data_IF_352581612290
#
_entry.id   IF_352581612290
#
_cell.length_a   1.000
_cell.length_b   1.000
_cell.length_c   1.000
_cell.angle_alpha   90.00
_cell.angle_beta   90.00
_cell.angle_gamma   90.00
#
_symmetry.space_group_name_H-M   'P 1'
#
loop_
_entity.id
_entity.type
_entity.pdbx_description
1 polymer ?
#
# COMPACT_ATOMS: atom_id res chain seq x y z
N UNK A 1 -15.97 -7.93 -0.15
CA UNK A 1 -15.30 -6.38 0.15
C UNK A 1 -15.20 -5.79 1.48
N UNK A 2 -15.98 -6.02 2.37
CA UNK A 2 -15.30 -5.70 3.56
C UNK A 2 -14.23 -5.45 4.20
N UNK A 3 -13.54 -6.20 4.29
CA UNK A 3 -11.84 -6.46 5.07
C UNK A 3 -10.85 -5.98 3.24
N UNK A 4 -11.71 -5.96 2.21
CA UNK A 4 -10.28 -4.97 1.67
C UNK A 4 -9.75 -3.29 1.89
N UNK A 5 -8.98 -3.22 2.64
CA UNK A 5 -8.92 -2.25 2.82
C UNK A 5 -8.81 -1.17 1.78
N UNK A 6 -7.43 -1.73 0.92
CA UNK A 6 -7.70 -0.21 0.16
C UNK A 6 -8.73 0.67 -0.63
N UNK A 7 -9.62 -0.72 -0.84
CA UNK A 7 -11.09 -0.73 -0.93
C UNK A 7 -11.95 0.51 -0.42
N UNK A 8 -11.66 -0.27 0.95
CA UNK A 8 -12.55 0.67 2.06
C UNK A 8 -12.05 2.37 2.07
N UNK A 9 -11.48 2.68 1.43
CA UNK A 9 -10.48 4.18 2.09
C UNK A 9 -10.87 4.40 0.70
N UNK A 10 -10.65 4.07 -0.63
CA UNK A 10 -11.01 4.89 -2.23
C UNK A 10 -12.55 5.39 -1.81
N UNK A 11 -13.45 4.39 -1.19
CA UNK A 11 -14.81 4.42 -1.20
C UNK A 11 -15.08 4.89 -0.09
N UNK A 12 -14.27 5.78 0.55
CA UNK A 12 -14.30 6.81 2.09
C UNK A 12 -15.57 6.03 2.89
N UNK A 13 -15.33 4.96 3.14
CA UNK A 13 -15.98 3.82 3.87
C UNK A 13 -15.02 4.25 4.93
N UNK A 14 -13.53 3.79 4.74
CA UNK A 14 -12.62 4.17 6.11
C UNK A 14 -11.64 5.53 5.79
N UNK A 15 -11.41 6.65 6.80
CA UNK A 15 -10.82 7.14 6.92
C UNK A 15 -9.48 6.72 6.62
N UNK A 16 -8.22 7.51 6.33
CA UNK A 16 -7.12 7.18 6.29
C UNK A 16 -6.39 6.65 7.80
N UNK A 17 -6.71 7.72 8.80
CA UNK A 17 -6.31 7.11 10.40
C UNK A 17 -7.23 6.12 10.65
N UNK A 18 -8.37 5.49 10.13
CA UNK A 18 -8.79 4.35 10.44
C UNK A 18 -8.81 2.97 10.03
N UNK A 19 -8.04 2.95 9.18
CA UNK A 19 -7.54 1.68 7.81
C UNK A 19 -6.10 1.93 8.98
N UNK A 20 -5.73 2.61 9.13
CA UNK A 20 -4.21 2.50 9.75
C UNK A 20 -4.53 2.10 10.89
N UNK A 21 -4.96 2.66 11.82
CA UNK A 21 -5.85 1.26 12.99
C UNK A 21 -6.22 0.03 12.89
N UNK A 22 -7.21 -0.57 11.62
CA UNK A 22 -7.42 -1.58 11.22
C UNK A 22 -6.37 -1.89 10.83
N UNK A 23 -5.28 -1.86 10.06
CA UNK A 23 -4.15 -2.15 9.78
C UNK A 23 -3.35 -2.90 10.96
N UNK A 24 -3.21 -1.93 12.01
CA UNK A 24 -2.14 -2.24 12.76
C UNK A 24 -2.75 -3.07 13.85
N UNK A 25 -4.38 -3.30 13.90
CA UNK A 25 -5.10 -4.42 14.79
C UNK A 25 -4.58 -5.65 13.69
N UNK A 26 -4.69 -5.44 12.51
CA UNK A 26 -4.84 -6.99 12.20
C UNK A 26 -3.07 -7.57 11.97
N UNK A 27 -1.97 -6.67 12.44
CA UNK A 27 -1.01 -7.07 12.64
C UNK A 27 -0.33 -6.98 13.90
N UNK A 28 -1.48 -6.39 14.77
CA UNK A 28 -2.03 -7.51 16.68
C UNK A 28 -2.50 -8.73 16.67
N UNK A 29 -3.24 -9.02 15.60
CA UNK A 29 -3.77 -10.16 15.58
C UNK A 29 -3.02 -11.27 15.26
N UNK A 30 -2.28 -11.08 13.77
CA UNK A 30 -1.37 -11.78 13.22
C UNK A 30 -0.16 -12.29 14.78
N UNK A 31 0.06 -11.67 14.86
CA UNK A 31 0.98 -11.88 16.11
C UNK A 31 1.04 -12.90 17.19
N UNK A 32 -0.19 -12.46 17.91
CA UNK A 32 -1.23 -13.35 19.03
C UNK A 32 -2.05 -14.56 18.30
N UNK A 33 -1.74 -15.21 17.04
CA UNK A 33 -1.92 -16.03 16.07
C UNK A 33 -3.39 -16.08 16.31
N UNK A 34 -4.03 -15.37 16.16
CA UNK A 34 -5.65 -15.11 15.62
C UNK A 34 -5.70 -15.10 14.69
N UNK A 35 -5.20 -15.27 13.65
CA UNK A 35 -5.57 -14.89 12.09
C UNK A 35 -5.34 -16.28 11.42
N UNK A 36 -5.73 -16.90 10.62
CA UNK A 36 -5.38 -18.16 9.91
C UNK A 36 -4.43 -17.78 8.61
N UNK A 37 -4.45 -16.47 7.88
CA UNK A 37 -3.85 -16.08 7.12
C UNK A 37 -3.22 -14.89 7.21
N UNK A 38 -2.03 -14.67 6.46
CA UNK A 38 -1.13 -13.33 6.73
C UNK A 38 -1.85 -12.37 6.23
N UNK A 39 -1.28 -11.43 7.19
CA UNK A 39 -2.07 -9.79 7.30
C UNK A 39 -2.04 -9.59 5.63
N UNK A 40 -1.34 -9.69 4.54
CA UNK A 40 -1.23 -8.89 3.34
C UNK A 40 -3.00 -9.17 3.09
N UNK A 41 -3.04 -11.43 3.04
CA UNK A 41 -4.44 -11.72 2.64
C UNK A 41 -5.44 -11.27 3.53
N UNK A 42 -5.32 -11.08 4.69
CA UNK A 42 -6.92 -10.62 5.20
C UNK A 42 -7.42 -9.39 4.95
N UNK A 43 -6.19 -8.61 4.60
CA UNK A 43 -6.32 -7.03 4.02
C UNK A 43 -6.81 -6.92 2.21
N UNK A 44 -6.35 -8.22 1.82
CA UNK A 44 -6.51 -7.90 0.26
C UNK A 44 -5.58 -7.22 -0.11
N UNK A 45 -4.45 -7.41 0.39
CA UNK A 45 -3.28 -6.53 -0.42
C UNK A 45 -2.32 -7.23 -1.37
N UNK A 46 -2.05 -6.55 -2.49
CA UNK A 46 -0.96 -7.08 -3.00
C UNK A 46 0.62 -6.84 -2.78
N UNK A 47 1.34 -7.75 -2.77
CA UNK A 47 2.93 -7.27 -2.68
C UNK A 47 3.59 -6.57 -2.52
N UNK A 48 2.80 -5.51 -3.37
CA UNK A 48 3.30 -4.71 -3.91
C UNK A 48 2.70 -3.50 -3.09
N UNK A 49 1.50 -3.57 -2.56
CA UNK A 49 0.91 -2.64 -2.04
C UNK A 49 1.18 -2.66 -0.34
N UNK A 50 1.46 -4.22 -0.10
CA UNK A 50 1.63 -4.44 1.38
C UNK A 50 3.10 -4.26 1.54
N UNK A 51 4.15 -4.15 0.83
CA UNK A 51 5.51 -3.27 0.70
C UNK A 51 5.68 -1.51 0.92
N UNK A 52 4.20 -1.45 -0.11
CA UNK A 52 4.31 0.04 0.17
C UNK A 52 4.10 0.60 1.92
N UNK A 53 2.95 0.03 2.61
CA UNK A 53 2.61 0.20 3.62
C UNK A 53 3.55 -0.03 4.61
N UNK A 54 4.73 -1.57 4.57
CA UNK A 54 5.16 -1.60 5.57
C UNK A 54 6.67 -1.26 5.48
N UNK A 55 7.52 -1.18 4.18
CA UNK A 55 8.90 -0.56 4.03
C UNK A 55 8.49 0.91 3.47
N UNK A 56 7.91 1.27 2.89
CA UNK A 56 7.89 2.63 2.42
C UNK A 56 6.51 3.63 3.77
N UNK A 57 6.03 3.15 4.27
CA UNK A 57 5.51 4.16 5.29
C UNK A 57 4.23 4.78 4.44
N UNK A 58 3.63 4.47 3.42
CA UNK A 58 3.14 5.23 2.30
C UNK A 58 1.20 5.34 3.18
N UNK A 59 1.23 6.85 2.82
CA UNK A 59 -0.18 6.68 3.05
C UNK A 59 -1.05 6.05 2.57
N UNK A 60 -2.20 5.29 3.46
CA UNK A 60 -3.36 4.48 2.75
C UNK A 60 -4.31 5.10 1.43
N UNK A 61 -4.16 6.16 1.55
CA UNK A 61 -5.21 6.79 0.83
C UNK A 61 -4.47 6.97 -0.34
N UNK A 62 -3.10 7.44 -0.85
CA UNK A 62 -2.20 7.62 -1.52
C UNK A 62 -1.98 6.00 -2.42
N UNK A 63 -1.91 5.07 -1.62
CA UNK A 63 -2.03 3.60 -2.48
C UNK A 63 -3.13 3.41 -2.71
N UNK A 64 -4.35 3.67 -1.79
CA UNK A 64 -5.42 3.32 -2.68
C UNK A 64 -5.55 3.92 -3.91
N UNK A 65 -5.94 5.43 -3.96
CA UNK A 65 -5.13 6.33 -5.27
C UNK A 65 -4.53 5.06 -6.70
N UNK A 66 -3.39 4.47 -6.15
CA UNK A 66 -2.53 3.93 -6.73
C UNK A 66 -3.42 2.52 -7.75
N UNK A 67 -3.69 1.69 -6.54
CA UNK A 67 -4.96 0.86 -7.19
C UNK A 67 -6.08 1.28 -8.40
N UNK A 68 -6.52 2.22 -7.87
CA UNK A 68 -7.39 2.31 -8.49
C UNK A 68 -7.86 3.27 -10.08
N UNK A 69 -6.69 4.22 -9.68
CA UNK A 69 -6.07 4.81 -11.04
C UNK A 69 -4.74 4.61 -11.63
N UNK A 70 -4.57 3.89 -11.24
CA UNK A 70 -2.99 3.15 -11.88
C UNK A 70 -1.91 3.69 -10.73
N UNK A 71 -0.97 2.87 -11.02
CA UNK A 71 0.46 2.96 -10.49
C UNK A 71 1.51 4.19 -11.27
N UNK A 72 1.84 4.75 -10.98
CA UNK A 72 3.01 5.05 -11.71
C UNK A 72 3.83 4.28 -12.75
N UNK A 73 3.94 4.53 -13.73
CA UNK A 73 4.37 3.67 -14.95
C UNK A 73 6.00 4.51 -15.40
N UNK A 74 6.61 5.58 -14.22
CA UNK A 74 7.79 6.60 -14.69
C UNK A 74 8.15 7.16 -13.47
N UNK A 75 9.62 7.36 -12.97
CA UNK A 75 10.30 7.62 -12.18
C UNK A 75 9.69 9.17 -12.36
N UNK A 76 9.63 9.91 -11.23
CA UNK A 76 9.23 11.26 -11.03
C UNK A 76 10.26 12.26 -11.46
N UNK A 77 11.77 11.90 -10.62
CA UNK A 77 12.78 12.47 -10.52
C UNK A 77 13.88 12.32 -12.44
N UNK A 78 13.25 10.94 -12.81
CA UNK A 78 14.56 10.85 -13.58
C UNK A 78 13.75 11.01 -15.01
N UNK A 79 12.37 10.44 -15.24
CA UNK A 79 11.47 10.29 -16.16
C UNK A 79 11.95 9.23 -17.05
N UNK A 80 12.43 7.95 -16.34
CA UNK A 80 12.35 6.71 -16.47
C UNK A 80 11.34 6.22 -16.93
N UNK A 81 11.10 5.23 -17.51
CA UNK A 81 10.15 4.27 -17.44
C UNK A 81 10.29 3.23 -16.52
N UNK A 82 9.11 2.76 -15.46
CA UNK A 82 9.32 1.96 -13.91
C UNK A 82 8.24 1.04 -14.21
N UNK A 83 8.55 -0.41 -13.70
CA UNK A 83 7.03 -0.97 -13.90
C UNK A 83 7.60 -1.75 -12.34
N UNK A 84 5.87 -1.22 -11.80
CA UNK A 84 6.59 -1.37 -9.73
C UNK A 84 6.06 -2.68 -9.69
N UNK A 85 5.83 -3.66 -10.76
CA UNK A 85 6.13 -5.14 -10.57
C UNK A 85 7.22 -5.38 -10.73
N UNK A 86 8.02 -5.25 -11.43
CA UNK A 86 9.27 -5.69 -12.26
C UNK A 86 10.33 -5.07 -11.66
N UNK A 87 10.27 -3.76 -11.62
CA UNK A 87 11.71 -2.71 -10.92
C UNK A 87 11.57 -2.54 -9.92
N UNK A 88 13.31 -2.52 -9.33
CA UNK A 88 13.02 -1.83 -7.93
C UNK A 88 12.60 -0.05 -7.88
N UNK A 89 11.23 0.43 -7.01
CA UNK A 89 10.91 1.38 -6.75
C UNK A 89 11.20 1.73 -5.43
N UNK A 90 10.90 2.87 -5.37
CA UNK A 90 11.11 3.93 -4.11
C UNK A 90 9.73 5.11 -3.99
N UNK A 91 9.62 5.45 -2.80
CA UNK A 91 8.73 6.87 -2.38
C UNK A 91 9.67 7.56 -1.76
N UNK A 92 9.45 8.80 -2.51
CA UNK A 92 9.33 10.40 -1.88
C UNK A 92 8.87 10.96 -0.62
N UNK A 93 9.01 11.79 0.11
CA UNK A 93 8.51 12.49 1.25
C UNK A 93 6.81 12.98 0.93
N UNK A 94 6.53 12.82 -0.57
CA UNK A 94 5.43 13.52 -1.23
C UNK A 94 4.64 12.42 -1.69
N UNK A 95 5.14 10.84 -1.51
CA UNK A 95 4.63 9.68 -1.96
C UNK A 95 4.64 9.69 -3.57
N UNK A 96 5.63 10.06 -3.71
CA UNK A 96 6.02 9.87 -6.05
C UNK A 96 7.07 9.34 -5.78
N UNK A 97 6.53 8.34 -6.96
CA UNK A 97 7.13 6.69 -7.12
C UNK A 97 8.89 7.89 -7.73
N UNK A 98 9.48 6.34 -6.91
CA UNK A 98 11.50 7.01 -7.76
C UNK A 98 11.21 5.68 -7.90
N UNK A 99 12.83 5.61 -8.83
CA UNK A 99 13.39 4.46 -9.31
C UNK A 99 14.35 4.32 -8.30
N UNK A 100 15.05 3.19 -7.59
CA UNK A 100 15.48 3.08 -6.51
C UNK A 100 17.02 3.22 -6.37
N UNK A 101 17.42 3.99 -8.14
CA UNK A 101 18.55 4.69 -8.00
C UNK A 101 18.83 5.98 -7.76
N UNK A 102 17.55 6.59 -7.51
CA UNK A 102 16.84 8.36 -8.11
C UNK A 102 17.89 8.92 -6.24
#
# INVERSE_FOLDING_TARGET
MKNDLLYQVFYKNLSDEKAMELFDKTVEEFHESLLENDIASELKLSQEEYTAIVVWSVDIEALANFRYFGWPNSCIKCSKSLNVKEDGWKLDDENNIRCVTC
#
